data_IF_228140655661
#
_entry.id   IF_228140655661
#
_cell.length_a   1.000
_cell.length_b   1.000
_cell.length_c   1.000
_cell.angle_alpha   90.00
_cell.angle_beta   90.00
_cell.angle_gamma   90.00
#
_symmetry.space_group_name_H-M   'P 1'
#
loop_
_entity.id
_entity.type
_entity.pdbx_description
1 polymer ?
#
# COMPACT_ATOMS: atom_id res chain seq x y z
N UNK A 1 -8.44 -16.17 15.38
CA UNK A 1 -9.81 -14.99 15.22
C UNK A 1 -9.09 -13.97 14.51
N UNK A 2 -10.36 -13.99 13.52
CA UNK A 2 -9.89 -12.35 12.36
C UNK A 2 -10.88 -11.17 13.34
N UNK A 3 -9.85 -10.77 14.01
CA UNK A 3 -10.39 -9.06 14.45
C UNK A 3 -10.35 -7.61 13.46
N UNK A 4 -9.34 -7.59 12.76
CA UNK A 4 -8.90 -6.60 12.18
C UNK A 4 -9.39 -6.43 10.81
N UNK A 5 -9.32 -7.66 10.19
CA UNK A 5 -9.86 -7.73 8.69
C UNK A 5 -10.77 -8.82 8.45
N UNK A 6 -11.53 -9.14 9.31
CA UNK A 6 -13.04 -9.73 8.65
C UNK A 6 -13.52 -9.31 7.27
N UNK A 7 -13.61 -8.59 7.34
CA UNK A 7 -14.50 -7.99 5.71
C UNK A 7 -13.21 -7.83 4.62
N UNK A 8 -12.58 -7.67 4.67
CA UNK A 8 -11.85 -7.96 3.41
C UNK A 8 -11.68 -9.32 2.79
N UNK A 9 -12.33 -9.34 1.12
CA UNK A 9 -12.30 -10.48 0.91
C UNK A 9 -11.66 -10.78 -0.07
N UNK A 10 -10.71 -9.22 -0.75
CA UNK A 10 -9.92 -9.00 -1.81
C UNK A 10 -8.49 -8.51 -1.11
N UNK A 11 -7.52 -8.89 -1.99
CA UNK A 11 -5.76 -8.55 -1.29
C UNK A 11 -6.12 -6.74 -1.26
N UNK A 12 -6.88 -6.18 -2.76
CA UNK A 12 -6.87 -4.74 -2.51
C UNK A 12 -7.56 -4.18 -1.44
N UNK A 13 -8.88 -4.55 -0.66
CA UNK A 13 -9.83 -4.16 0.64
C UNK A 13 -8.61 -4.60 1.54
N UNK A 14 -7.79 -5.51 1.77
CA UNK A 14 -6.62 -5.86 2.61
C UNK A 14 -5.62 -4.82 3.01
N UNK A 15 -5.04 -4.14 1.58
CA UNK A 15 -4.14 -2.96 1.41
C UNK A 15 -4.76 -1.89 2.42
N UNK A 16 -5.71 -1.73 1.60
CA UNK A 16 -6.79 -0.53 2.17
C UNK A 16 -6.93 -0.68 3.67
N UNK A 17 -7.32 -1.56 4.25
CA UNK A 17 -7.66 -1.49 5.41
C UNK A 17 -6.31 -1.61 6.13
N UNK A 18 -4.83 -2.50 5.75
CA UNK A 18 -4.10 -2.26 6.71
C UNK A 18 -3.31 -1.02 6.93
N UNK A 19 -3.46 -0.03 5.66
CA UNK A 19 -3.00 1.17 5.70
C UNK A 19 -3.78 2.38 7.03
N UNK A 20 -4.96 1.82 6.79
CA UNK A 20 -5.84 2.55 7.57
C UNK A 20 -5.34 2.00 9.06
N UNK A 21 -5.28 0.92 9.80
CA UNK A 21 -4.84 0.79 11.32
C UNK A 21 -3.53 1.23 11.53
N UNK A 22 -2.57 0.73 10.47
CA UNK A 22 -1.07 1.18 10.99
C UNK A 22 -1.24 2.85 10.91
N UNK A 23 -1.89 3.36 10.57
CA UNK A 23 -1.89 5.16 10.29
C UNK A 23 -2.36 5.25 12.20
N UNK A 24 -3.24 4.12 12.57
CA UNK A 24 -3.52 4.59 13.74
C UNK A 24 -2.76 3.92 14.77
N UNK A 25 -2.61 3.08 14.52
CA UNK A 25 -1.74 1.77 15.83
C UNK A 25 -0.35 2.24 15.52
N UNK A 26 0.19 2.29 14.68
CA UNK A 26 1.77 2.25 14.42
C UNK A 26 2.24 3.02 15.26
N UNK A 27 3.31 2.58 16.49
CA UNK A 27 4.07 3.39 17.57
C UNK A 27 4.66 4.36 17.00
N UNK A 28 5.22 4.54 15.85
CA UNK A 28 5.57 6.04 15.25
C UNK A 28 4.57 7.17 15.54
N UNK A 29 3.57 7.11 15.88
CA UNK A 29 2.30 7.77 15.34
C UNK A 29 1.39 7.85 16.77
N UNK A 30 2.24 7.11 17.80
CA UNK A 30 1.63 7.08 18.85
C UNK A 30 0.90 5.83 19.45
N UNK A 31 0.87 4.50 18.77
CA UNK A 31 0.18 4.12 18.86
C UNK A 31 0.47 2.49 20.21
N UNK A 32 -0.04 1.42 19.83
CA UNK A 32 0.17 0.35 20.93
C UNK A 32 1.54 -0.43 20.19
N UNK A 33 2.34 -0.58 20.49
CA UNK A 33 3.03 -2.23 20.20
C UNK A 33 2.68 -3.39 20.14
N UNK A 34 1.75 -3.71 20.58
CA UNK A 34 0.94 -4.76 21.15
C UNK A 34 0.29 -5.11 19.92
N UNK A 35 -0.75 -3.95 20.13
CA UNK A 35 -1.82 -3.86 18.82
C UNK A 35 -1.26 -3.73 17.81
N UNK A 36 -0.18 -3.39 17.34
CA UNK A 36 -0.01 -3.53 16.09
C UNK A 36 1.07 -4.71 15.57
N UNK A 37 1.74 -5.52 16.79
CA UNK A 37 1.91 -6.72 16.39
C UNK A 37 0.97 -7.87 16.44
N UNK A 38 -0.42 -7.57 16.34
CA UNK A 38 -1.46 -8.24 16.52
C UNK A 38 -1.98 -7.79 14.72
N UNK A 39 -2.06 -6.50 14.75
CA UNK A 39 -2.43 -6.39 13.46
C UNK A 39 -1.55 -7.10 11.88
N UNK A 40 -0.71 -7.22 12.55
CA UNK A 40 0.48 -7.26 11.66
C UNK A 40 0.49 -8.89 11.41
N UNK A 41 0.29 -9.62 12.17
CA UNK A 41 -0.10 -11.24 12.34
C UNK A 41 -1.11 -11.54 11.57
N UNK A 42 -2.14 -10.82 12.04
CA UNK A 42 -3.51 -11.09 11.60
C UNK A 42 -3.35 -10.67 9.91
N UNK A 43 -2.71 -9.39 9.39
CA UNK A 43 -2.33 -9.29 7.91
C UNK A 43 -1.85 -9.98 7.23
N UNK A 44 -0.68 -10.61 7.60
CA UNK A 44 0.04 -11.77 6.58
C UNK A 44 -0.56 -12.96 6.97
N UNK A 45 -1.37 -13.35 7.73
CA UNK A 45 -2.26 -14.16 7.40
C UNK A 45 -3.37 -14.41 6.82
N UNK A 46 -3.79 -13.43 6.43
CA UNK A 46 -5.02 -12.98 5.69
C UNK A 46 -4.87 -12.27 4.00
N UNK A 47 -3.56 -12.25 4.39
CA UNK A 47 -3.11 -11.92 3.07
C UNK A 47 -2.70 -13.27 2.53
N UNK A 48 -1.79 -14.29 3.09
CA UNK A 48 -1.31 -15.43 2.15
C UNK A 48 -2.95 -16.57 1.98
N UNK A 49 -3.67 -16.57 2.67
CA UNK A 49 -5.16 -17.08 2.29
C UNK A 49 -5.83 -15.95 0.70
N UNK A 50 -5.74 -14.80 1.12
CA UNK A 50 -6.68 -14.57 -0.19
C UNK A 50 -5.15 -14.15 -1.08
N UNK A 51 -4.51 -14.41 -0.98
CA UNK A 51 -3.28 -14.32 -2.35
C UNK A 51 -3.41 -15.76 -2.84
N UNK A 52 -3.63 -16.99 -2.22
CA UNK A 52 -3.57 -18.41 -2.44
C UNK A 52 -5.32 -18.55 -3.55
N UNK A 53 -6.34 -17.95 -2.87
CA UNK A 53 -7.70 -17.88 -3.93
C UNK A 53 -7.43 -17.20 -4.89
N UNK A 54 -6.67 -15.68 -4.93
CA UNK A 54 -6.55 -15.27 -6.29
C UNK A 54 -5.63 -15.71 -7.38
N UNK A 55 -4.66 -16.72 -6.52
CA UNK A 55 -3.80 -17.27 -7.59
C UNK A 55 -4.32 -18.63 -7.84
N UNK A 56 -4.95 -19.07 -7.40
CA UNK A 56 -6.06 -20.58 -7.61
C UNK A 56 -7.06 -20.03 -9.22
N UNK A 57 -7.50 -18.57 -8.51
CA UNK A 57 -8.65 -18.47 -9.76
C UNK A 57 -8.11 -17.29 -10.62
N UNK A 58 -7.55 -17.18 -10.70
CA UNK A 58 -6.22 -16.71 -11.98
C UNK A 58 -5.48 -17.37 -12.74
N UNK A 59 -5.22 -17.00 -13.74
CA UNK A 59 -3.90 -17.66 -14.83
C UNK A 59 -2.95 -17.29 -14.95
N UNK A 60 -1.98 -18.06 -15.17
CA UNK A 60 -0.35 -17.89 -15.00
C UNK A 60 -0.01 -16.57 -14.96
N UNK A 61 -0.29 -15.71 -15.98
CA UNK A 61 0.38 -14.33 -16.03
C UNK A 61 -0.61 -13.18 -15.16
N UNK A 62 -1.67 -13.50 -14.32
CA UNK A 62 -2.36 -12.62 -13.10
C UNK A 62 -2.02 -13.16 -11.96
N UNK A 63 -1.39 -13.76 -11.89
CA UNK A 63 -0.93 -14.86 -10.21
C UNK A 63 0.43 -13.54 -9.53
N UNK A 64 0.28 -13.26 -8.49
CA UNK A 64 1.05 -12.48 -7.64
C UNK A 64 2.13 -13.53 -7.21
N UNK A 65 3.37 -13.07 -6.89
CA UNK A 65 4.26 -13.27 -6.01
C UNK A 65 4.62 -12.55 -5.13
N UNK A 66 3.65 -11.30 -4.78
CA UNK A 66 4.03 -10.35 -3.42
C UNK A 66 4.09 -11.57 -1.44
N UNK A 67 4.74 -10.36 -1.23
CA UNK A 67 4.40 -11.17 0.06
C UNK A 67 4.24 -9.85 1.50
N UNK A 68 3.67 -10.61 2.38
CA UNK A 68 2.97 -9.50 3.08
C UNK A 68 3.76 -8.21 4.02
N UNK A 69 5.15 -9.17 3.97
CA UNK A 69 6.53 -8.23 5.03
C UNK A 69 6.67 -6.85 3.60
N UNK A 70 6.56 -7.15 2.30
CA UNK A 70 7.10 -6.11 1.57
C UNK A 70 6.26 -5.08 1.51
N UNK A 71 4.80 -5.38 1.21
CA UNK A 71 4.07 -4.37 1.84
C UNK A 71 3.54 -3.33 3.10
N UNK A 72 4.06 -4.35 4.20
CA UNK A 72 4.33 -3.73 5.39
C UNK A 72 5.51 -2.86 5.40
N UNK A 73 6.62 -3.47 4.72
CA UNK A 73 7.66 -2.54 5.33
C UNK A 73 7.73 -1.29 4.17
N UNK A 74 7.39 -1.17 2.92
CA UNK A 74 6.69 0.06 2.14
C UNK A 74 5.61 1.22 2.84
N UNK A 75 4.70 0.39 3.40
CA UNK A 75 3.40 1.09 4.25
C UNK A 75 4.20 1.91 5.84
N UNK A 76 4.77 1.40 6.56
CA UNK A 76 5.72 1.63 7.45
C UNK A 76 6.76 2.54 7.53
N UNK A 77 7.48 2.54 6.46
CA UNK A 77 8.71 3.57 6.37
C UNK A 77 7.64 4.73 5.68
N UNK A 78 6.83 4.65 4.84
CA UNK A 78 5.35 6.04 4.63
C UNK A 78 5.53 6.75 5.73
N UNK A 79 4.78 6.18 6.46
CA UNK A 79 4.24 6.90 7.41
C UNK A 79 5.31 7.44 8.35
N UNK A 80 6.20 7.19 8.35
CA UNK A 80 7.43 8.28 9.06
C UNK A 80 7.77 9.59 8.43
N UNK A 81 7.41 9.51 7.11
CA UNK A 81 7.34 10.73 5.94
C UNK A 81 6.44 11.50 6.20
N UNK A 82 6.97 12.83 6.61
CA UNK A 82 5.62 14.14 7.01
C UNK A 82 5.40 14.54 5.48
N UNK A 83 4.21 14.76 5.37
CA UNK A 83 3.33 16.00 4.15
C UNK A 83 3.35 14.98 2.82
N UNK A 84 3.22 13.56 2.67
CA UNK A 84 2.95 12.86 1.71
C UNK A 84 1.59 12.75 1.51
N UNK A 85 1.18 12.33 0.55
CA UNK A 85 -0.26 12.15 0.08
C UNK A 85 -0.23 10.62 -0.33
N UNK A 86 -0.53 9.83 0.02
CA UNK A 86 -0.62 8.38 -0.39
C UNK A 86 -2.31 7.65 -1.10
N UNK A 87 -1.98 7.69 -2.45
CA UNK A 87 -2.76 6.83 -2.89
C UNK A 87 -2.68 5.39 -3.30
N UNK A 88 -3.70 4.89 -2.95
CA UNK A 88 -3.96 3.44 -3.58
C UNK A 88 -5.24 3.19 -4.41
N UNK A 89 -4.42 2.45 -5.91
CA UNK A 89 -4.98 1.78 -6.85
C UNK A 89 -4.40 0.55 -7.13
N UNK A 90 -5.71 0.05 -6.69
CA UNK A 90 -5.27 -1.85 -6.72
C UNK A 90 -4.38 -2.21 -5.82
N UNK A 91 -2.90 -2.75 -6.25
CA UNK A 91 -1.70 -2.97 -6.19
C UNK A 91 -0.52 -1.78 -5.87
N UNK A 92 -1.30 -0.49 -6.66
CA UNK A 92 -0.06 0.15 -6.88
C UNK A 92 -0.21 1.24 -5.57
N UNK A 93 1.00 1.87 -5.03
CA UNK A 93 0.55 2.89 -4.31
C UNK A 93 1.61 4.53 -5.12
N UNK A 94 0.57 5.27 -5.03
CA UNK A 94 0.82 6.42 -5.57
C UNK A 94 1.10 8.07 -4.08
N UNK A 95 2.24 8.30 -4.97
CA UNK A 95 2.89 9.34 -3.70
C UNK A 95 3.20 10.69 -4.14
N UNK A 96 2.48 11.45 -3.89
CA UNK A 96 2.48 12.99 -3.69
C UNK A 96 2.54 13.58 -2.57
N UNK A 97 2.46 14.90 -2.93
CA UNK A 97 2.61 16.10 -1.82
C UNK A 97 4.08 16.49 -1.36
N UNK A 98 5.06 16.31 -0.18
CA UNK A 98 6.07 16.68 -0.76
C UNK A 98 7.37 16.10 -0.54
N UNK A 99 6.99 15.06 -1.22
CA UNK A 99 7.83 14.48 -2.00
C UNK A 99 9.32 14.66 -2.35
N UNK A 100 9.69 16.22 -2.26
CA UNK A 100 11.61 16.46 -2.47
C UNK A 100 11.84 16.56 -1.63
N UNK A 101 11.40 16.82 -0.53
CA UNK A 101 12.33 16.50 0.77
C UNK A 101 12.43 15.08 1.19
N UNK A 102 11.69 13.63 1.15
CA UNK A 102 11.86 12.73 1.22
C UNK A 102 12.36 11.72 -0.12
N UNK A 103 12.84 12.75 -0.99
CA UNK A 103 13.22 11.85 -2.06
C UNK A 103 14.66 10.52 -1.92
N UNK A 104 15.12 11.13 -1.06
CA UNK A 104 15.94 9.74 -0.94
C UNK A 104 15.51 8.28 -0.43
N UNK A 105 14.60 8.85 0.29
CA UNK A 105 13.73 7.72 1.02
C UNK A 105 13.31 6.99 0.46
N UNK A 106 12.30 8.00 -0.37
CA UNK A 106 11.42 7.12 -1.37
C UNK A 106 12.06 6.22 -2.63
N UNK A 107 13.31 6.70 -2.56
CA UNK A 107 14.33 5.51 -3.74
C UNK A 107 14.74 4.69 -2.62
N UNK A 108 15.19 4.87 -1.76
CA UNK A 108 15.61 3.82 -1.00
C UNK A 108 14.84 2.32 -0.51
N UNK A 109 13.36 2.74 -0.49
CA UNK A 109 11.71 2.25 -0.52
C UNK A 109 11.67 0.99 -1.69
N UNK A 110 12.25 1.76 -3.09
CA UNK A 110 11.83 1.15 -4.49
C UNK A 110 11.13 2.12 -5.08
N UNK A 111 10.49 3.60 -4.57
CA UNK A 111 9.84 4.08 -5.56
C UNK A 111 9.90 4.62 -6.61
N UNK A 112 9.72 4.65 -7.98
CA UNK A 112 10.26 5.42 -9.04
C UNK A 112 9.09 6.43 -9.12
N UNK A 113 9.33 7.98 -9.58
CA UNK A 113 9.06 8.96 -10.18
C UNK A 113 8.46 8.92 -11.74
N UNK A 114 7.77 8.90 -11.80
CA UNK A 114 6.56 9.35 -12.83
C UNK A 114 6.88 10.59 -13.19
N UNK A 115 7.67 10.76 -13.88
CA UNK A 115 7.78 12.42 -14.94
C UNK A 115 6.57 13.38 -15.33
N UNK A 116 5.69 12.08 -16.09
CA UNK A 116 4.27 12.43 -16.92
C UNK A 116 3.49 12.67 -15.72
N UNK A 117 2.92 12.48 -14.57
CA UNK A 117 2.43 11.97 -13.69
C UNK A 117 2.58 13.25 -12.43
N UNK A 118 3.83 13.72 -12.12
CA UNK A 118 4.50 14.19 -11.18
C UNK A 118 4.43 13.64 -9.96
N UNK A 119 4.36 12.05 -10.09
CA UNK A 119 4.41 11.25 -8.39
C UNK A 119 5.07 10.10 -8.46
N UNK A 120 5.46 10.09 -6.96
CA UNK A 120 6.27 8.41 -6.96
C UNK A 120 5.14 7.30 -6.94
N UNK A 121 6.00 6.05 -7.29
CA UNK A 121 4.93 4.99 -7.67
C UNK A 121 5.70 4.07 -7.04
N UNK A 122 5.01 3.30 -6.24
CA UNK A 122 5.70 1.63 -5.88
C UNK A 122 4.88 0.66 -5.98
N UNK A 123 5.25 -0.51 -6.39
CA UNK A 123 4.19 -1.35 -6.95
C UNK A 123 5.68 -2.93 -7.00
N UNK A 124 4.92 -4.32 -6.43
CA UNK A 124 5.97 -5.04 -6.59
C UNK A 124 5.94 -5.88 -7.83
N UNK A 125 7.78 -5.86 -7.95
CA UNK A 125 7.96 -5.86 -9.52
C UNK A 125 7.51 -7.64 -9.86
N UNK A 126 7.12 -8.22 -10.39
CA UNK A 126 6.88 -9.59 -10.65
C UNK A 126 8.00 -10.12 -11.62
N UNK A 127 8.53 -11.28 -11.08
CA UNK A 127 9.37 -11.85 -11.76
C UNK A 127 9.26 -12.13 -13.64
N UNK A 128 10.02 -11.70 -14.51
CA UNK A 128 9.76 -11.95 -15.76
C UNK A 128 8.86 -10.91 -16.37
N UNK A 129 7.91 -10.15 -15.98
CA UNK A 129 7.23 -9.11 -16.78
C UNK A 129 7.67 -7.97 -16.71
N UNK A 130 7.69 -7.54 -18.52
CA UNK A 130 7.88 -6.27 -18.72
C UNK A 130 6.61 -5.86 -19.20
N UNK A 131 6.72 -4.37 -18.13
CA UNK A 131 5.30 -3.86 -17.90
C UNK A 131 5.15 -3.06 -19.68
N UNK A 132 4.19 -3.07 -20.03
CA UNK A 132 4.50 -1.96 -21.55
C UNK A 132 3.90 -0.63 -20.95
N UNK A 133 5.23 0.38 -21.26
CA UNK A 133 4.21 1.59 -21.33
C UNK A 133 3.08 1.87 -21.69
N UNK A 134 2.37 2.09 -20.66
CA UNK A 134 0.81 2.12 -21.27
C UNK A 134 0.75 3.79 -20.56
N UNK A 135 0.43 4.77 -21.54
CA UNK A 135 -0.11 6.45 -20.97
C UNK A 135 -1.14 6.38 -20.61
N UNK A 136 -1.01 6.25 -19.43
CA UNK A 136 -2.44 6.41 -18.59
C UNK A 136 -2.80 7.14 -17.81
N UNK A 137 -3.96 8.23 -18.30
CA UNK A 137 -3.64 9.20 -17.00
C UNK A 137 -4.12 9.00 -15.17
N UNK A 138 -4.01 9.31 -14.50
CA UNK A 138 -4.32 9.00 -12.68
C UNK A 138 -5.51 8.88 -13.28
N UNK A 139 -6.83 9.48 -13.80
CA UNK A 139 -7.88 9.35 -13.92
C UNK A 139 -8.20 7.92 -14.66
N UNK A 140 -7.55 7.59 -15.61
CA UNK A 140 -7.72 6.45 -15.71
C UNK A 140 -6.95 5.15 -15.22
N UNK A 141 -6.20 5.40 -14.21
CA UNK A 141 -5.76 4.31 -13.62
C UNK A 141 -7.24 3.86 -12.65
N UNK A 142 -7.16 5.21 -11.61
CA UNK A 142 -8.14 5.20 -10.81
C UNK A 142 -10.09 4.57 -11.17
N UNK A 143 -10.00 4.27 -12.35
CA UNK A 143 -11.50 4.16 -13.22
C UNK A 143 -11.39 2.31 -13.08
N UNK A 144 -10.22 2.35 -13.77
CA UNK A 144 -9.68 0.99 -13.56
C UNK A 144 -9.72 -0.10 -12.65
N UNK A 145 -8.90 0.74 -11.44
CA UNK A 145 -8.60 0.08 -10.29
C UNK A 145 -9.09 0.59 -9.04
N UNK A 146 -10.43 1.59 -9.08
CA UNK A 146 -10.34 2.08 -8.11
C UNK A 146 -9.64 2.86 -7.46
N UNK A 147 -9.61 4.01 -6.32
CA UNK A 147 -8.93 4.79 -5.53
C UNK A 147 -9.25 4.52 -4.45
N UNK A 148 -8.40 4.64 -3.52
CA UNK A 148 -8.65 4.99 -2.08
C UNK A 148 -7.62 6.18 -1.70
N UNK A 149 -7.92 7.36 -1.31
CA UNK A 149 -6.89 8.44 -0.90
C UNK A 149 -6.40 8.46 0.96
N UNK A 150 -5.31 7.82 1.06
CA UNK A 150 -5.49 8.40 2.47
C UNK A 150 -4.39 9.75 3.18
N UNK A 151 -5.42 10.32 2.92
CA UNK A 151 -4.70 11.56 3.40
C UNK A 151 -4.91 11.48 4.95
N UNK A 152 -3.64 11.41 6.04
CA UNK A 152 -3.25 11.90 6.95
C UNK A 152 -4.41 13.04 7.62
N UNK A 153 -5.01 13.06 8.28
CA UNK A 153 -6.03 14.48 8.22
C UNK A 153 -4.79 14.78 9.51
N UNK A 154 -4.71 16.41 9.39
CA UNK A 154 -3.74 16.87 10.62
C UNK A 154 -4.12 17.03 11.97
N UNK A 155 -6.08 16.61 11.86
CA UNK A 155 -6.90 16.59 12.78
C UNK A 155 -6.66 15.44 13.79
N UNK A 156 -5.50 14.58 13.44
CA UNK A 156 -5.70 13.40 14.37
C UNK A 156 -4.48 14.42 15.79
N UNK A 157 -4.14 15.41 15.89
CA UNK A 157 -2.76 16.20 16.31
C UNK A 157 -3.38 16.99 17.60
N UNK A 158 -4.93 17.38 16.96
CA UNK A 158 -5.24 18.53 17.90
C UNK A 158 -6.44 17.96 18.66
N UNK A 159 -6.24 17.07 19.94
CA UNK A 159 -6.67 16.81 21.31
C UNK A 159 -5.90 17.07 22.36
#
# INVERSE_FOLDING_TARGET
MTQYFADCKTLDELRIAYRKLAAIHHPDVGGDVATMQAINAEHDRVFESLKAAHNASADEYHQTTETPEEFRRVVVELLKLSGLNIEICGSWLWIGGNTREHKEALKALGCKLSKNKMLWSWHHEEAGRKWRRGNYSMGDIRRKYGSYNVQMSETAVAV
#
